data_IF_485960289473
#
_entry.id   IF_485960289473
#
_cell.length_a   1.000
_cell.length_b   1.000
_cell.length_c   1.000
_cell.angle_alpha   90.00
_cell.angle_beta   90.00
_cell.angle_gamma   90.00
#
_symmetry.space_group_name_H-M   'P 1'
#
loop_
_entity.id
_entity.type
_entity.pdbx_description
1 polymer ?
#
# COMPACT_ATOMS: atom_id res chain seq x y z
N UNK A 1 2.32 -0.17 -11.21
CA UNK A 1 1.16 -0.36 -10.57
C UNK A 1 0.23 1.14 -10.39
N UNK A 2 -0.78 0.71 -11.11
CA UNK A 2 -1.62 1.93 -10.88
C UNK A 2 -2.59 2.50 -9.50
N UNK A 3 -2.55 3.74 -9.07
CA UNK A 3 -3.52 3.74 -7.78
C UNK A 3 -5.00 2.91 -8.22
N UNK A 4 -5.00 1.97 -8.33
CA UNK A 4 -6.56 1.35 -8.45
C UNK A 4 -5.97 -0.28 -7.76
N UNK A 5 -5.01 -0.15 -8.97
CA UNK A 5 -4.32 -1.94 -8.53
C UNK A 5 -3.13 -1.86 -6.91
N UNK A 6 -3.02 -0.65 -6.32
CA UNK A 6 -2.49 -0.42 -5.51
C UNK A 6 -3.11 -0.63 -3.88
N UNK A 7 -4.24 0.20 -4.58
CA UNK A 7 -5.51 -0.02 -3.29
C UNK A 7 -5.99 -1.39 -3.36
N UNK A 8 -6.13 -2.32 -4.53
CA UNK A 8 -7.02 -3.65 -4.50
C UNK A 8 -5.73 -4.30 -4.11
N UNK A 9 -4.50 -4.26 -3.88
CA UNK A 9 -3.65 -5.26 -3.87
C UNK A 9 -2.99 -5.13 -2.08
N UNK A 10 -3.48 -4.04 -1.51
CA UNK A 10 -3.61 -3.62 -0.55
C UNK A 10 -5.02 -4.26 0.61
N UNK A 11 -6.30 -4.39 -0.65
CA UNK A 11 -7.34 -5.08 0.06
C UNK A 11 -7.24 -6.20 -0.02
N UNK A 12 -6.43 -7.06 -0.88
CA UNK A 12 -6.09 -8.35 -1.21
C UNK A 12 -5.18 -8.97 0.14
N UNK A 13 -4.50 -8.23 0.77
CA UNK A 13 -3.56 -8.62 1.40
C UNK A 13 -4.72 -7.91 2.93
N UNK A 14 -5.75 -7.30 2.73
CA UNK A 14 -6.50 -7.38 4.24
C UNK A 14 -6.06 -6.07 5.01
N UNK A 15 -5.08 -5.66 4.25
CA UNK A 15 -4.35 -4.31 5.38
C UNK A 15 -4.90 -3.23 5.04
N UNK A 16 -5.02 -2.74 5.93
CA UNK A 16 -5.44 -1.02 6.51
C UNK A 16 -4.31 0.10 5.60
N UNK A 17 -4.91 1.16 5.67
CA UNK A 17 -3.83 2.24 4.96
C UNK A 17 -2.82 2.32 6.24
N UNK A 18 -3.00 2.03 7.12
CA UNK A 18 -2.55 2.86 8.66
C UNK A 18 -1.24 1.24 8.60
N UNK A 19 -1.75 0.27 8.39
CA UNK A 19 -1.12 -0.57 8.70
C UNK A 19 0.00 -1.01 7.68
N UNK A 20 -0.18 -0.79 6.27
CA UNK A 20 0.77 -0.48 5.14
C UNK A 20 1.73 0.67 4.71
N UNK A 21 1.07 1.53 5.63
CA UNK A 21 1.81 2.75 6.11
C UNK A 21 2.95 2.50 7.18
N UNK A 22 2.54 1.22 8.00
CA UNK A 22 3.75 0.69 9.19
C UNK A 22 5.13 -0.24 8.69
N UNK A 23 4.39 -0.99 7.40
CA UNK A 23 5.30 -1.32 6.47
C UNK A 23 6.26 -0.82 5.73
N UNK A 24 5.59 0.75 4.92
CA UNK A 24 6.40 1.40 3.73
C UNK A 24 7.10 2.15 5.08
N UNK A 25 6.96 2.66 6.14
CA UNK A 25 7.29 3.17 6.75
C UNK A 25 6.69 5.06 6.15
N UNK A 26 5.62 5.00 6.49
CA UNK A 26 5.06 6.16 4.92
C UNK A 26 3.88 6.48 6.06
N UNK A 27 3.42 7.77 5.89
CA UNK A 27 2.54 8.38 6.87
C UNK A 27 1.07 7.71 5.70
N UNK A 28 -0.17 7.52 7.20
CA UNK A 28 -1.33 6.83 6.14
C UNK A 28 -1.79 8.00 5.05
N UNK A 29 -1.77 9.24 5.14
CA UNK A 29 -2.51 10.09 4.03
C UNK A 29 -1.47 9.97 2.96
N UNK A 30 -0.32 9.56 3.06
CA UNK A 30 0.58 9.54 1.72
C UNK A 30 -0.20 8.22 1.20
N UNK A 31 -0.55 7.24 1.64
CA UNK A 31 -0.99 5.92 1.51
C UNK A 31 -2.18 6.36 0.94
N UNK A 32 -3.41 7.26 1.19
CA UNK A 32 -4.62 7.22 0.77
C UNK A 32 -4.30 8.30 -0.49
N UNK A 33 -3.12 9.24 -0.41
CA UNK A 33 -2.99 10.06 -2.15
C UNK A 33 -2.44 8.99 -3.48
N UNK A 34 -1.81 7.85 -3.04
CA UNK A 34 -1.93 6.59 -3.69
C UNK A 34 -2.78 5.77 -4.17
N UNK A 35 -3.73 6.10 -3.50
CA UNK A 35 -4.82 5.02 -3.65
C UNK A 35 -6.08 6.17 -4.77
N UNK A 36 -5.60 7.17 -4.52
CA UNK A 36 -6.99 7.97 -5.16
C UNK A 36 -7.25 8.06 -6.87
N UNK A 37 -7.69 8.16 -7.32
CA UNK A 37 -8.13 8.48 -8.43
C UNK A 37 -7.23 9.58 -9.00
N UNK A 38 -6.92 9.33 -10.55
CA UNK A 38 -5.82 10.69 -10.83
C UNK A 38 -6.91 11.98 -11.12
N UNK A 39 -8.51 11.86 -11.04
CA UNK A 39 -8.94 12.82 -11.00
C UNK A 39 -9.22 13.94 -9.99
N UNK A 40 -8.15 13.82 -8.84
CA UNK A 40 -8.32 14.28 -7.52
C UNK A 40 -6.77 15.24 -7.52
N UNK A 41 -7.50 16.34 -7.26
CA UNK A 41 -6.12 17.32 -7.56
C UNK A 41 -5.14 17.01 -6.24
N UNK A 42 -4.85 16.23 -5.31
CA UNK A 42 -4.32 15.81 -4.59
C UNK A 42 -4.25 14.71 -4.51
N UNK A 43 -4.38 13.85 -5.67
CA UNK A 43 -3.69 12.54 -5.66
C UNK A 43 -2.20 12.71 -6.38
N UNK A 44 -1.87 11.51 -5.75
CA UNK A 44 0.10 11.68 -6.35
C UNK A 44 0.03 10.07 -6.69
N UNK A 45 0.80 9.86 -7.92
CA UNK A 45 1.70 8.47 -8.61
C UNK A 45 1.76 7.64 -7.19
N UNK A 46 1.56 6.64 -7.39
CA UNK A 46 2.29 5.69 -6.50
C UNK A 46 4.33 5.32 -6.89
N UNK A 47 4.54 5.43 -5.54
CA UNK A 47 5.85 5.86 -5.21
C UNK A 47 6.48 4.27 -5.82
N UNK A 48 7.71 3.89 -6.92
CA UNK A 48 7.90 2.82 -7.46
C UNK A 48 8.43 1.91 -6.25
N UNK A 49 9.14 2.08 -5.39
CA UNK A 49 9.83 1.45 -4.30
C UNK A 49 8.62 0.61 -3.84
N UNK A 50 7.49 1.57 -3.66
CA UNK A 50 6.20 1.13 -2.46
C UNK A 50 5.86 0.22 -3.40
N UNK A 51 5.73 0.29 -4.67
CA UNK A 51 5.02 -0.93 -5.89
C UNK A 51 5.63 -2.14 -6.12
N UNK A 52 7.06 -1.88 -5.68
CA UNK A 52 7.97 -2.83 -5.65
C UNK A 52 7.72 -3.92 -4.31
N UNK A 53 7.24 -3.24 -3.32
CA UNK A 53 6.95 -3.99 -1.87
C UNK A 53 5.66 -4.49 -2.02
N UNK A 54 4.87 -3.91 -2.43
CA UNK A 54 3.67 -4.64 -2.76
C UNK A 54 3.68 -6.04 -3.68
N UNK A 55 4.63 -5.97 -4.50
CA UNK A 55 4.51 -7.10 -5.50
C UNK A 55 5.34 -8.33 -4.44
N UNK A 56 5.77 -7.80 -3.60
CA UNK A 56 7.11 -9.13 -2.64
C UNK A 56 5.79 -9.24 -1.61
N UNK A 57 4.88 -8.31 -1.13
CA UNK A 57 3.58 -8.79 -0.95
C UNK A 57 2.78 -9.70 -1.00
N UNK A 58 2.72 -9.61 -2.04
CA UNK A 58 1.65 -10.30 -3.07
C UNK A 58 2.02 -11.28 -3.31
N UNK A 59 3.30 -11.82 -3.02
CA UNK A 59 3.90 -13.09 -3.79
C UNK A 59 4.54 -13.88 -2.44
N UNK A 60 3.38 -13.56 -1.21
CA UNK A 60 3.57 -13.87 0.45
C UNK A 60 4.63 -13.66 1.52
N UNK A 61 5.79 -12.82 0.88
CA UNK A 61 6.86 -12.49 1.45
C UNK A 61 6.09 -11.26 2.81
N UNK A 62 6.45 -11.42 4.23
CA UNK A 62 5.68 -10.71 5.21
C UNK A 62 6.94 -10.04 5.48
N UNK A 63 7.27 -8.59 5.66
CA UNK A 63 8.22 -7.96 6.68
C UNK A 63 8.54 -7.95 8.55
N UNK A 64 8.71 -7.58 9.30
CA UNK A 64 8.48 -7.43 10.59
C UNK A 64 8.10 -6.61 11.19
N UNK A 65 7.59 -5.78 10.19
CA UNK A 65 6.49 -4.90 10.72
C UNK A 65 5.13 -5.36 9.89
N UNK A 66 4.60 -6.50 10.35
CA UNK A 66 3.56 -6.84 9.56
C UNK A 66 2.71 -7.33 10.77
N UNK A 67 1.53 -6.34 11.12
CA UNK A 67 0.53 -7.02 11.76
C UNK A 67 0.34 -8.32 12.14
N UNK A 68 0.83 -8.20 13.96
CA UNK A 68 0.46 -9.52 14.31
C UNK A 68 -1.01 -9.72 14.46
N UNK A 69 -0.79 -11.73 14.45
CA UNK A 69 -2.59 -12.26 14.55
C UNK A 69 -2.98 -11.66 13.26
N UNK A 70 -2.14 -11.93 12.00
CA UNK A 70 -2.90 -12.30 10.53
C UNK A 70 -2.16 -13.61 10.06
N UNK A 71 -3.01 -14.23 9.80
CA UNK A 71 -2.21 -16.04 9.06
C UNK A 71 -1.91 -15.45 7.78
#
# INVERSE_FOLDING_TARGET
MTPEEFKEARRKLGLTQSELGAILDTAPQTIRKWEMPDTRSTARGVNPVAARVMAWLMSGWRPPQWPQGRA
#
